data_IF_915370090996
#
_entry.id   IF_915370090996
#
_cell.length_a   1.000
_cell.length_b   1.000
_cell.length_c   1.000
_cell.angle_alpha   90.00
_cell.angle_beta   90.00
_cell.angle_gamma   90.00
#
_symmetry.space_group_name_H-M   'P 1'
#
loop_
_entity.id
_entity.type
_entity.pdbx_description
1 polymer ?
#
# COMPACT_ATOMS: atom_id res chain seq x y z
N UNK A 1 -1.91 -0.26 -17.50
CA UNK A 1 -2.15 -0.17 -16.13
C UNK A 1 -2.67 -1.32 -15.58
N UNK A 2 -2.58 -1.50 -13.82
CA UNK A 2 -3.03 -2.50 -13.27
C UNK A 2 -3.86 -1.74 -11.84
N UNK A 3 -5.30 -2.28 -11.69
CA UNK A 3 -5.84 -1.87 -10.52
C UNK A 3 -6.03 -2.89 -9.60
N UNK A 4 -5.40 -2.69 -8.50
CA UNK A 4 -5.92 -4.53 -7.47
C UNK A 4 -6.42 -3.52 -6.59
N UNK A 5 -7.41 -4.25 -5.74
CA UNK A 5 -7.87 -4.06 -4.49
C UNK A 5 -7.15 -4.81 -3.50
N UNK A 6 -6.76 -4.66 -2.11
CA UNK A 6 -6.57 -5.26 -1.15
C UNK A 6 -7.62 -4.97 0.26
N UNK A 7 -7.65 -6.22 0.94
CA UNK A 7 -8.33 -6.11 2.25
C UNK A 7 -7.05 -5.95 3.41
N UNK A 8 -6.98 -5.12 4.00
CA UNK A 8 -5.42 -5.15 4.52
C UNK A 8 -6.04 -5.53 6.08
N UNK A 9 -5.43 -6.44 6.87
CA UNK A 9 -5.29 -6.65 8.42
C UNK A 9 -4.92 -6.17 9.56
N UNK A 10 -5.53 -5.74 10.78
CA UNK A 10 -5.24 -5.49 11.59
C UNK A 10 -5.22 -3.92 11.37
N UNK A 11 -5.32 -3.03 10.74
CA UNK A 11 -5.65 -1.76 10.96
C UNK A 11 -7.19 -0.97 10.34
N UNK A 12 -6.55 0.05 10.39
CA UNK A 12 -8.17 0.68 11.18
C UNK A 12 -8.89 0.77 9.22
N UNK A 13 -7.94 1.11 8.26
CA UNK A 13 -7.89 0.83 6.62
C UNK A 13 -9.23 -0.52 6.43
N UNK A 14 -10.43 -0.40 5.26
CA UNK A 14 -10.92 -1.22 5.22
C UNK A 14 -10.79 -2.21 4.06
N UNK A 15 -10.09 -1.02 3.03
CA UNK A 15 -9.82 -1.92 1.53
C UNK A 15 -8.46 -1.06 1.14
N UNK A 16 -7.63 -1.12 0.26
CA UNK A 16 -6.86 -0.12 -0.11
C UNK A 16 -6.74 -1.10 -1.61
N UNK A 17 -6.84 0.58 -2.61
CA UNK A 17 -7.14 0.50 -3.92
C UNK A 17 -5.81 0.86 -4.72
N UNK A 18 -5.04 -0.13 -5.12
CA UNK A 18 -3.64 0.31 -5.40
C UNK A 18 -3.55 -0.08 -7.46
N UNK A 19 -3.32 1.13 -8.50
CA UNK A 19 -3.09 1.25 -9.67
C UNK A 19 -1.85 1.45 -10.06
N UNK A 20 -1.25 0.31 -10.63
CA UNK A 20 -0.23 0.44 -11.12
C UNK A 20 0.56 0.58 -12.22
N UNK A 21 1.31 1.63 -13.26
CA UNK A 21 2.05 1.15 -14.01
C UNK A 21 2.74 0.85 -14.11
N UNK A 22 3.22 -0.66 -15.22
CA UNK A 22 4.00 -1.60 -14.85
C UNK A 22 4.67 -1.67 -13.43
N UNK A 23 5.71 -1.29 -12.84
CA UNK A 23 6.16 -1.46 -11.34
C UNK A 23 6.60 -0.15 -10.57
N UNK A 24 5.58 0.80 -11.86
CA UNK A 24 5.51 2.53 -10.91
C UNK A 24 4.06 2.54 -10.38
N UNK A 25 4.28 3.07 -8.92
CA UNK A 25 2.91 3.29 -8.54
C UNK A 25 2.29 4.53 -9.05
N UNK A 26 1.12 4.49 -9.48
CA UNK A 26 0.61 5.42 -10.27
C UNK A 26 -0.21 6.45 -8.82
N UNK A 27 -1.44 5.22 -8.28
CA UNK A 27 -2.60 5.86 -7.49
C UNK A 27 -2.79 4.90 -6.58
N UNK A 28 -2.78 5.29 -5.05
CA UNK A 28 -3.26 4.50 -4.06
C UNK A 28 -4.45 5.30 -3.03
N UNK A 29 -5.48 4.98 -3.01
CA UNK A 29 -6.53 5.10 -2.19
C UNK A 29 -6.38 4.58 -1.09
N UNK A 30 -6.71 4.62 0.13
CA UNK A 30 -7.12 4.15 1.66
C UNK A 30 -8.46 4.45 1.52
N UNK A 31 -9.05 3.14 2.20
CA UNK A 31 -10.94 3.34 2.47
C UNK A 31 -10.93 3.19 3.55
N UNK A 32 -11.28 3.92 4.56
CA UNK A 32 -11.23 4.19 6.24
C UNK A 32 -10.51 4.64 6.78
N UNK A 33 -10.20 4.16 7.68
CA UNK A 33 -8.46 4.53 8.57
C UNK A 33 -8.27 6.00 9.18
N UNK A 34 -7.33 6.23 9.25
CA UNK A 34 -7.12 7.34 9.61
C UNK A 34 -7.12 8.49 8.59
N UNK A 35 -7.98 9.04 7.77
CA UNK A 35 -7.86 9.87 6.89
C UNK A 35 -6.43 10.85 6.40
N UNK A 36 -5.69 12.17 7.53
CA UNK A 36 -4.75 12.50 7.16
C UNK A 36 -3.45 11.38 6.70
N UNK A 37 -3.14 10.51 8.13
CA UNK A 37 -1.95 9.37 7.51
C UNK A 37 -2.34 8.50 6.39
N UNK A 38 -2.89 7.79 6.10
CA UNK A 38 -3.29 7.32 4.83
C UNK A 38 -3.33 8.71 3.45
N UNK A 39 -3.89 9.67 3.81
CA UNK A 39 -3.54 10.75 2.33
C UNK A 39 -2.50 10.55 2.21
N UNK A 40 -1.92 11.25 3.39
CA UNK A 40 -0.31 11.48 3.27
C UNK A 40 0.69 10.50 2.68
N UNK A 41 0.22 9.22 2.80
CA UNK A 41 1.01 8.01 2.60
C UNK A 41 0.62 7.88 0.66
N UNK A 42 -0.42 7.91 0.51
CA UNK A 42 -1.20 7.63 -0.75
C UNK A 42 -0.16 9.42 -1.75
N UNK A 43 -0.18 10.18 -1.55
CA UNK A 43 0.65 11.46 -2.00
C UNK A 43 1.84 10.84 -2.27
N UNK A 44 2.87 10.60 -1.11
CA UNK A 44 4.13 10.23 -0.74
C UNK A 44 4.53 9.17 -1.87
N UNK A 45 3.64 8.39 -1.86
CA UNK A 45 4.15 7.11 -2.84
C UNK A 45 3.69 6.91 -4.13
N UNK A 46 2.87 8.14 -4.64
CA UNK A 46 3.02 8.39 -6.11
C UNK A 46 3.67 8.48 -6.85
N UNK A 47 4.13 7.81 -7.76
CA UNK A 47 5.54 7.64 -8.76
C UNK A 47 6.36 7.44 -8.34
N UNK A 48 6.53 6.78 -7.34
CA UNK A 48 7.55 5.50 -6.65
C UNK A 48 7.65 4.25 -7.44
N UNK A 49 8.90 3.54 -7.43
CA UNK A 49 8.83 2.36 -7.52
C UNK A 49 8.08 1.61 -6.58
N UNK A 50 7.46 0.27 -7.11
CA UNK A 50 6.47 -0.68 -5.79
C UNK A 50 7.52 -1.40 -5.39
N UNK A 51 8.89 -1.98 -5.79
CA UNK A 51 9.92 -2.00 -5.09
C UNK A 51 10.25 -0.99 -4.05
N UNK A 52 10.79 0.05 -4.07
CA UNK A 52 10.95 1.03 -3.07
C UNK A 52 9.81 1.30 -2.02
N UNK A 53 8.70 1.37 -2.32
CA UNK A 53 7.24 1.48 -1.05
C UNK A 53 7.66 0.54 -0.55
N UNK A 54 8.07 -0.91 -0.91
CA UNK A 54 8.08 -2.08 -0.07
C UNK A 54 9.25 -1.98 1.18
N UNK A 55 10.13 -1.18 0.21
CA UNK A 55 11.72 -1.63 1.10
C UNK A 55 11.25 -0.68 2.16
N UNK A 56 10.47 0.58 1.92
CA UNK A 56 10.51 1.58 3.40
C UNK A 56 9.35 1.52 3.71
N UNK A 57 8.22 0.67 3.44
CA UNK A 57 7.05 0.85 4.45
C UNK A 57 6.79 -0.72 5.39
N UNK A 58 7.90 -1.60 4.71
CA UNK A 58 7.76 -2.99 5.44
C UNK A 58 7.95 -2.81 6.94
N UNK A 59 7.18 -3.30 7.47
CA UNK A 59 7.54 -3.43 9.34
C UNK A 59 7.13 -2.24 9.77
N UNK A 60 6.58 -1.56 9.54
CA UNK A 60 6.21 0.05 10.13
C UNK A 60 4.96 -0.64 10.91
N UNK A 61 5.24 -0.46 12.35
CA UNK A 61 4.10 -0.65 13.19
C UNK A 61 3.35 0.25 13.85
N UNK A 62 2.09 0.51 13.73
CA UNK A 62 1.14 1.27 14.56
C UNK A 62 1.24 1.17 15.94
N UNK A 63 1.81 1.89 17.15
CA UNK A 63 1.68 1.68 18.68
C UNK A 63 2.22 0.01 18.75
N UNK A 64 1.02 -0.70 19.17
CA UNK A 64 1.20 -2.22 20.38
C UNK A 64 0.76 -3.22 18.86
N UNK A 65 0.63 -2.58 17.51
CA UNK A 65 -0.18 -3.34 16.44
C UNK A 65 1.35 -4.01 15.84
N UNK A 66 1.18 -5.51 15.50
CA UNK A 66 2.04 -6.03 14.64
C UNK A 66 2.15 -5.06 13.26
N UNK A 67 1.34 -4.41 12.60
CA UNK A 67 1.21 -3.89 11.45
C UNK A 67 1.06 -3.01 11.14
N UNK A 68 0.80 -1.82 10.34
CA UNK A 68 0.06 -0.36 10.21
C UNK A 68 -0.18 -0.70 8.63
N UNK A 69 -1.52 0.42 8.12
CA UNK A 69 -1.68 0.95 7.00
C UNK A 69 -0.79 0.84 5.90
N UNK A 70 0.84 1.77 6.08
CA UNK A 70 2.12 1.86 5.22
C UNK A 70 2.31 0.09 5.39
N UNK A 71 2.70 -0.63 6.32
CA UNK A 71 2.89 -1.93 5.97
C UNK A 71 2.01 -2.88 5.39
N UNK A 72 0.88 -2.64 5.78
CA UNK A 72 -0.12 -3.61 5.10
C UNK A 72 -0.03 -2.94 3.37
N UNK A 73 -0.02 -1.91 2.84
CA UNK A 73 0.20 -1.60 1.37
C UNK A 73 1.73 -2.23 0.69
N UNK A 74 2.21 -2.24 1.61
CA UNK A 74 3.89 -2.50 1.27
C UNK A 74 3.24 -4.37 0.85
N UNK A 75 2.50 -4.84 2.06
CA UNK A 75 1.96 -6.32 1.26
C UNK A 75 1.58 -6.17 0.25
N UNK A 76 0.40 -5.36 0.05
CA UNK A 76 -0.05 -5.78 -1.13
C UNK A 76 0.31 -5.80 -2.64
N UNK A 77 1.85 -4.89 -2.22
CA UNK A 77 2.55 -4.15 -3.55
C UNK A 77 3.69 -5.62 -3.72
N UNK A 78 4.08 -6.07 -2.54
CA UNK A 78 4.63 -7.28 -3.03
C UNK A 78 3.88 -8.72 -3.58
N UNK A 79 2.35 -8.63 -3.23
CA UNK A 79 1.70 -9.91 -3.82
C UNK A 79 1.40 -9.11 -4.98
N UNK A 80 1.07 -8.07 -5.43
CA UNK A 80 0.58 -7.40 -6.56
C UNK A 80 1.92 -7.92 -7.82
N UNK A 81 3.46 -7.51 -7.20
CA UNK A 81 3.97 -8.15 -7.89
C UNK A 81 4.60 -9.27 -8.44
N UNK A 82 4.54 -10.25 -7.23
CA UNK A 82 4.28 -11.07 -7.11
C UNK A 82 3.81 -12.32 -8.69
N UNK A 83 1.88 -11.54 -8.60
CA UNK A 83 1.10 -11.90 -9.38
C UNK A 83 1.36 -11.05 -10.75
N UNK A 84 2.19 -10.42 -10.85
CA UNK A 84 2.31 -9.36 -12.32
C UNK A 84 3.47 -10.36 -13.52
N UNK A 85 4.11 -10.85 -12.68
CA UNK A 85 5.21 -12.14 -13.04
C UNK A 85 4.74 -12.90 -14.26
N UNK A 86 3.08 -13.12 -14.49
CA UNK A 86 2.75 -13.68 -15.35
C UNK A 86 3.07 -13.13 -16.76
#
# INVERSE_FOLDING_TARGET
>A
MKTIEFAPRGVCARRIKITLDGDTVKEVTFMGGCAGNTQGISALVQGMSAADVIARLSGIRCGFKSTSCPDQLAKALAEALANSAE
#
